data_IF_941880228886
#
_entry.id   IF_941880228886
#
_cell.length_a   1.000
_cell.length_b   1.000
_cell.length_c   1.000
_cell.angle_alpha   90.00
_cell.angle_beta   90.00
_cell.angle_gamma   90.00
#
_symmetry.space_group_name_H-M   'P 1'
#
loop_
_entity.id
_entity.type
_entity.pdbx_description
1 polymer ?
#
# COMPACT_ATOMS: atom_id res chain seq x y z
N UNK A 1 22.33 -34.13 -47.09
CA UNK A 1 21.58 -35.40 -47.55
C UNK A 1 20.02 -35.02 -48.15
N UNK A 2 19.99 -34.92 -48.99
CA UNK A 2 18.42 -34.77 -49.90
C UNK A 2 17.07 -34.75 -49.02
N UNK A 3 16.34 -33.40 -49.50
CA UNK A 3 15.73 -33.28 -50.72
C UNK A 3 14.88 -34.11 -50.75
N UNK A 4 13.58 -33.89 -51.16
CA UNK A 4 13.02 -33.25 -52.28
C UNK A 4 11.34 -33.14 -51.64
N UNK A 5 10.46 -32.34 -52.21
CA UNK A 5 9.58 -31.76 -53.74
C UNK A 5 8.45 -32.49 -53.63
N UNK A 6 7.57 -31.11 -53.45
CA UNK A 6 6.59 -30.87 -54.68
C UNK A 6 5.25 -31.14 -55.51
N UNK A 7 4.00 -30.77 -55.52
CA UNK A 7 3.52 -30.33 -56.44
C UNK A 7 2.00 -30.03 -55.87
N UNK A 8 1.85 -28.68 -56.71
CA UNK A 8 0.86 -28.55 -57.85
C UNK A 8 -0.36 -28.69 -58.40
N UNK A 9 -1.49 -28.64 -58.36
CA UNK A 9 -2.09 -28.54 -59.36
C UNK A 9 -3.32 -27.62 -59.06
N UNK A 10 -3.37 -26.47 -60.38
CA UNK A 10 -4.48 -25.70 -60.67
C UNK A 10 -5.51 -26.20 -61.04
N UNK A 11 -6.86 -25.67 -61.22
CA UNK A 11 -7.81 -25.47 -62.33
C UNK A 11 -8.71 -24.87 -61.59
N UNK A 12 -9.10 -23.68 -62.95
CA UNK A 12 -9.60 -22.82 -63.18
C UNK A 12 -11.05 -23.53 -63.33
N UNK A 13 -12.87 -22.99 -63.53
CA UNK A 13 -13.62 -22.29 -64.54
C UNK A 13 -13.98 -21.42 -63.91
N UNK A 14 -14.85 -20.88 -64.46
CA UNK A 14 -15.61 -19.33 -64.74
C UNK A 14 -17.03 -20.00 -65.22
N UNK A 15 -18.44 -19.24 -64.26
CA UNK A 15 -19.36 -19.30 -65.18
C UNK A 15 -20.05 -18.09 -64.50
N UNK A 16 -20.77 -17.29 -65.08
CA UNK A 16 -21.64 -16.18 -65.22
C UNK A 16 -22.54 -16.25 -64.39
N UNK A 17 -23.27 -14.73 -64.56
CA UNK A 17 -24.88 -14.48 -63.94
C UNK A 17 -26.12 -14.60 -63.37
N UNK A 18 -26.20 -13.94 -62.75
CA UNK A 18 -27.40 -13.30 -62.27
C UNK A 18 -27.76 -12.34 -61.19
N UNK A 19 -28.07 -11.41 -61.55
CA UNK A 19 -28.43 -10.31 -60.50
C UNK A 19 -29.76 -10.23 -59.81
N UNK A 20 -30.26 -10.74 -59.14
CA UNK A 20 -31.84 -9.41 -58.67
C UNK A 20 -31.72 -8.35 -57.82
N UNK A 21 -32.58 -7.55 -58.45
CA UNK A 21 -32.70 -6.44 -57.44
C UNK A 21 -33.12 -5.97 -56.36
N UNK A 22 -33.61 -4.86 -55.73
CA UNK A 22 -33.45 -4.27 -53.68
C UNK A 22 -34.93 -4.55 -53.46
N UNK A 23 -34.48 -5.42 -52.38
CA UNK A 23 -35.60 -5.18 -51.48
C UNK A 23 -34.53 -4.50 -49.84
N UNK A 24 -35.44 -3.33 -50.05
CA UNK A 24 -34.87 -2.12 -48.76
C UNK A 24 -35.89 -3.09 -47.58
N UNK A 25 -34.44 -3.68 -46.86
CA UNK A 25 -34.75 -3.90 -45.22
C UNK A 25 -33.84 -2.28 -44.46
N UNK A 26 -34.77 -1.68 -43.84
CA UNK A 26 -33.98 -0.78 -42.96
C UNK A 26 -34.13 -1.72 -41.90
N UNK A 27 -32.66 -1.81 -41.35
CA UNK A 27 -31.79 -2.55 -40.37
C UNK A 27 -31.96 -1.45 -39.52
N UNK A 28 -32.72 -0.66 -38.62
CA UNK A 28 -32.45 0.23 -37.32
C UNK A 28 -31.38 -0.48 -36.67
N UNK A 29 -30.34 1.30 -37.21
CA UNK A 29 -29.53 0.78 -36.17
C UNK A 29 -29.60 1.87 -34.90
N UNK A 30 -29.53 0.25 -33.92
CA UNK A 30 -29.43 0.88 -32.44
C UNK A 30 -28.37 1.71 -32.38
N UNK A 31 -28.45 2.49 -31.90
CA UNK A 31 -27.32 3.29 -31.47
C UNK A 31 -26.82 2.13 -29.89
N UNK A 32 -25.97 1.42 -30.06
CA UNK A 32 -24.65 1.17 -29.13
C UNK A 32 -24.31 2.46 -28.40
N UNK A 33 -24.88 2.60 -27.19
CA UNK A 33 -24.63 3.81 -26.40
C UNK A 33 -23.68 3.49 -25.41
N UNK A 34 -22.40 2.64 -25.82
CA UNK A 34 -21.44 2.64 -25.17
C UNK A 34 -21.42 3.68 -24.59
N UNK A 35 -21.47 4.36 -23.51
CA UNK A 35 -21.36 5.23 -22.65
C UNK A 35 -20.16 4.43 -22.36
N UNK A 36 -18.53 4.60 -22.79
CA UNK A 36 -17.68 4.72 -22.38
C UNK A 36 -17.26 5.40 -21.09
N UNK A 37 -17.84 5.61 -19.69
CA UNK A 37 -17.91 6.32 -18.52
C UNK A 37 -15.99 6.98 -18.83
N UNK A 38 -15.95 8.19 -19.10
CA UNK A 38 -14.51 8.27 -19.03
C UNK A 38 -13.73 8.75 -17.89
N UNK A 39 -12.49 7.96 -17.56
CA UNK A 39 -11.78 7.86 -16.26
C UNK A 39 -11.81 9.59 -15.70
N UNK A 40 -12.10 9.74 -14.38
CA UNK A 40 -12.09 10.40 -13.38
C UNK A 40 -11.10 10.90 -12.96
N UNK A 41 -10.30 11.62 -12.81
CA UNK A 41 -9.02 12.27 -11.94
C UNK A 41 -9.25 13.01 -11.03
N UNK A 42 -9.09 12.64 -9.93
CA UNK A 42 -9.41 13.89 -8.69
C UNK A 42 -7.99 14.26 -7.79
N UNK A 43 -7.79 14.92 -7.41
CA UNK A 43 -6.85 15.54 -6.44
C UNK A 43 -7.33 16.07 -5.07
N UNK A 44 -6.77 15.63 -4.36
CA UNK A 44 -7.20 15.93 -2.59
C UNK A 44 -6.05 16.53 -1.90
N UNK A 45 -6.05 17.23 -1.33
CA UNK A 45 -5.18 18.35 -0.64
C UNK A 45 -5.53 18.48 0.93
N UNK A 46 -4.86 17.66 2.19
CA UNK A 46 -5.34 17.88 3.87
C UNK A 46 -4.89 19.39 3.85
N UNK A 47 -5.69 19.92 4.63
CA UNK A 47 -5.70 21.20 5.34
C UNK A 47 -5.02 21.24 6.87
N UNK A 48 -5.04 19.86 7.03
CA UNK A 48 -5.46 19.20 8.60
C UNK A 48 -4.11 18.36 8.82
N UNK A 49 -3.38 18.25 9.66
CA UNK A 49 -2.22 17.42 10.79
C UNK A 49 -2.75 16.43 11.54
N UNK A 50 -3.76 16.27 11.93
CA UNK A 50 -4.22 15.62 12.83
C UNK A 50 -4.10 13.92 11.62
N UNK A 51 -3.12 13.25 12.40
CA UNK A 51 -2.94 11.83 11.69
C UNK A 51 -4.31 10.32 11.69
N UNK A 52 -5.41 10.53 12.74
CA UNK A 52 -6.41 10.00 12.46
C UNK A 52 -7.70 10.41 11.36
N UNK A 53 -7.23 11.64 11.15
CA UNK A 53 -8.60 12.66 10.59
C UNK A 53 -7.99 12.16 8.75
N UNK A 54 -6.51 12.37 8.93
CA UNK A 54 -6.15 11.57 7.63
C UNK A 54 -6.38 10.42 6.82
N UNK A 55 -6.09 9.73 7.73
CA UNK A 55 -6.43 8.44 7.85
C UNK A 55 -7.89 7.90 7.67
N UNK A 56 -8.30 8.42 8.32
CA UNK A 56 -10.16 8.39 7.88
C UNK A 56 -10.44 8.80 6.84
N UNK A 57 -10.25 9.67 6.24
CA UNK A 57 -10.08 10.46 4.81
C UNK A 57 -10.11 9.49 4.03
N UNK A 58 -8.42 8.89 3.68
CA UNK A 58 -7.98 7.88 3.12
C UNK A 58 -8.79 6.60 3.27
N UNK A 59 -9.04 6.10 4.11
CA UNK A 59 -10.32 4.94 4.17
C UNK A 59 -11.44 5.14 3.61
N UNK A 60 -12.29 6.53 3.57
CA UNK A 60 -13.12 6.42 3.29
C UNK A 60 -13.34 6.70 1.50
N UNK A 61 -12.31 7.13 0.89
CA UNK A 61 -12.19 7.37 -0.33
C UNK A 61 -12.04 5.74 -0.81
N UNK A 62 -10.75 4.93 -0.11
CA UNK A 62 -10.68 3.57 -0.59
C UNK A 62 -12.22 2.86 -1.08
N UNK A 63 -12.98 3.12 0.26
CA UNK A 63 -14.46 1.99 0.46
C UNK A 63 -15.69 2.73 -0.54
N UNK A 64 -15.50 4.32 -0.26
CA UNK A 64 -16.45 5.13 -0.67
C UNK A 64 -16.61 5.90 -2.48
N UNK A 65 -15.32 5.76 -3.24
CA UNK A 65 -14.65 6.54 -4.42
C UNK A 65 -15.46 5.91 -5.58
N UNK A 66 -16.36 6.33 -6.67
CA UNK A 66 -16.92 6.44 -7.53
C UNK A 66 -16.10 5.26 -8.59
N UNK A 67 -16.61 4.38 -8.99
CA UNK A 67 -16.30 3.59 -10.20
C UNK A 67 -15.42 4.43 -11.38
N UNK A 68 -14.71 3.81 -11.85
CA UNK A 68 -13.82 4.61 -13.01
C UNK A 68 -13.42 5.94 -12.49
N UNK A 69 -12.38 6.21 -11.36
CA UNK A 69 -11.91 7.10 -10.76
C UNK A 69 -10.27 6.68 -10.07
N UNK A 70 -9.39 7.83 -10.37
CA UNK A 70 -8.50 7.70 -9.54
C UNK A 70 -8.51 8.74 -8.64
N UNK A 71 -7.80 8.77 -7.71
CA UNK A 71 -7.62 10.44 -6.88
C UNK A 71 -6.61 10.25 -6.20
N UNK A 72 -5.68 11.09 -6.32
CA UNK A 72 -4.62 11.15 -5.53
C UNK A 72 -4.59 12.43 -3.94
N UNK A 73 -4.37 11.47 -3.62
CA UNK A 73 -4.61 12.76 -2.00
C UNK A 73 -3.06 12.83 -1.16
N UNK A 74 -2.89 13.62 -0.91
CA UNK A 74 -1.70 14.54 -0.43
C UNK A 74 -1.96 15.21 1.05
N UNK A 75 -0.88 14.77 2.09
CA UNK A 75 -1.38 15.00 3.65
C UNK A 75 -0.30 14.72 4.10
N UNK A 76 -0.13 15.60 5.36
CA UNK A 76 0.89 15.63 6.82
C UNK A 76 0.29 14.85 7.89
N UNK A 77 1.63 14.38 8.67
CA UNK A 77 0.98 14.17 9.88
C UNK A 77 1.89 15.12 10.71
N UNK A 78 1.37 15.80 12.26
CA UNK A 78 1.64 15.77 13.23
C UNK A 78 2.90 14.83 13.62
N UNK A 79 3.73 15.31 14.47
CA UNK A 79 4.40 14.13 14.93
C UNK A 79 3.82 12.93 15.32
N UNK A 80 3.89 11.78 14.49
CA UNK A 80 3.23 10.31 14.22
C UNK A 80 4.09 9.23 14.51
N UNK A 81 3.96 8.13 15.23
CA UNK A 81 4.27 6.73 14.55
C UNK A 81 3.38 6.01 14.08
N UNK A 82 3.81 5.33 12.83
CA UNK A 82 2.49 5.38 12.50
C UNK A 82 2.98 3.56 12.05
N UNK A 83 2.39 2.85 12.63
CA UNK A 83 2.73 1.54 12.07
C UNK A 83 1.57 0.49 11.27
N UNK A 84 2.61 -0.47 10.64
CA UNK A 84 1.76 -1.80 10.16
C UNK A 84 0.55 -2.42 10.38
N UNK A 85 -0.87 -3.01 10.08
CA UNK A 85 -1.63 -3.12 10.47
C UNK A 85 -1.18 -3.80 11.55
N UNK A 86 -0.50 -5.28 11.31
CA UNK A 86 -0.05 -6.67 12.36
C UNK A 86 1.15 -6.13 13.09
N UNK A 87 1.21 -5.27 12.99
CA UNK A 87 2.67 -5.21 13.95
C UNK A 87 2.27 -4.50 15.42
N UNK A 88 3.23 -5.14 16.76
CA UNK A 88 2.74 -4.70 17.84
C UNK A 88 3.52 -3.59 18.20
N UNK A 89 2.94 -2.93 18.35
CA UNK A 89 3.09 -1.50 18.77
C UNK A 89 3.80 -1.07 19.92
N UNK A 90 3.96 -1.96 20.82
CA UNK A 90 5.33 -2.31 22.12
C UNK A 90 6.70 -2.51 21.20
N UNK A 91 6.76 -3.54 20.22
CA UNK A 91 8.38 -3.52 19.81
C UNK A 91 8.46 -2.85 19.12
N UNK A 92 8.12 -2.07 18.24
CA UNK A 92 7.89 -1.11 17.09
C UNK A 92 8.28 0.62 17.49
N UNK A 93 7.73 0.91 19.07
CA UNK A 93 7.69 2.17 19.21
C UNK A 93 8.09 2.12 20.93
N UNK A 94 8.60 3.13 20.85
CA UNK A 94 8.68 3.95 22.38
C UNK A 94 7.42 4.72 22.64
N UNK A 95 6.21 3.60 22.69
CA UNK A 95 4.88 4.51 22.85
C UNK A 95 4.76 5.21 23.76
N UNK A 96 4.89 5.26 25.12
CA UNK A 96 5.11 5.63 26.44
C UNK A 96 5.85 7.19 26.24
N UNK A 97 6.88 7.20 25.55
CA UNK A 97 7.81 8.51 25.45
C UNK A 97 7.14 9.46 24.55
N UNK A 98 6.61 8.83 23.29
CA UNK A 98 6.46 9.33 22.49
C UNK A 98 4.90 9.86 22.81
N UNK A 99 4.04 9.16 23.44
CA UNK A 99 2.73 10.04 24.21
C UNK A 99 2.77 11.45 25.18
N UNK A 100 4.08 10.81 26.02
CA UNK A 100 4.55 12.15 26.80
C UNK A 100 4.96 13.23 26.23
N UNK A 101 5.20 12.81 24.91
CA UNK A 101 5.68 14.69 24.46
C UNK A 101 4.83 14.81 23.70
N UNK A 102 3.10 14.10 23.40
CA UNK A 102 2.95 14.73 22.47
C UNK A 102 2.18 14.15 21.34
N UNK A 103 3.45 13.46 20.83
CA UNK A 103 3.00 12.86 19.50
C UNK A 103 1.83 11.69 19.65
N UNK A 104 1.55 10.99 18.30
CA UNK A 104 0.92 9.89 18.65
C UNK A 104 1.28 8.67 17.76
N UNK A 105 0.19 7.72 18.03
CA UNK A 105 0.33 6.15 17.69
C UNK A 105 -0.43 6.33 16.48
N UNK A 106 -0.37 5.52 15.61
CA UNK A 106 -1.53 5.61 14.44
C UNK A 106 -0.82 3.79 13.87
N UNK A 107 -2.01 3.21 13.74
CA UNK A 107 -2.04 1.91 12.93
C UNK A 107 -2.48 1.88 11.54
N UNK A 108 -2.14 1.78 10.31
CA UNK A 108 -2.41 2.31 9.05
C UNK A 108 -3.33 0.53 8.77
N UNK A 109 -4.28 0.89 7.63
CA UNK A 109 -4.68 -0.48 7.06
C UNK A 109 -3.65 -1.60 5.86
N UNK A 110 -2.58 -0.49 5.65
CA UNK A 110 -1.28 -1.94 5.03
C UNK A 110 -0.81 -2.26 5.82
N UNK A 111 -0.07 -3.42 5.69
CA UNK A 111 1.53 -3.70 5.73
C UNK A 111 2.48 -3.08 5.65
N UNK A 112 3.51 -3.72 6.16
CA UNK A 112 4.92 -2.96 6.39
C UNK A 112 5.07 -2.88 7.57
N UNK A 113 6.34 -2.13 7.81
CA UNK A 113 7.12 -1.67 8.86
C UNK A 113 6.67 -0.26 9.23
N UNK A 114 7.40 -0.23 10.63
CA UNK A 114 7.05 1.15 11.12
C UNK A 114 7.61 2.40 10.56
N UNK A 115 6.94 3.36 10.44
CA UNK A 115 7.59 5.00 9.94
C UNK A 115 7.11 6.20 10.72
N UNK A 116 8.21 7.22 11.13
CA UNK A 116 7.56 8.04 11.74
C UNK A 116 7.79 9.42 10.93
N UNK A 117 6.67 9.74 10.74
CA UNK A 117 5.64 11.14 10.13
C UNK A 117 5.79 12.73 10.80
N UNK A 118 6.48 13.31 10.83
CA UNK A 118 6.44 15.16 11.15
C UNK A 118 5.91 15.80 9.97
N UNK A 119 6.04 17.26 10.02
CA UNK A 119 5.69 17.88 9.12
C UNK A 119 7.00 18.33 7.90
N UNK A 120 7.86 17.45 7.94
CA UNK A 120 9.06 17.47 7.33
C UNK A 120 8.96 15.97 6.09
N UNK A 121 7.38 15.46 6.48
CA UNK A 121 7.75 13.97 5.63
C UNK A 121 6.03 14.72 4.66
N UNK A 122 5.86 14.16 3.55
CA UNK A 122 4.44 14.70 2.64
C UNK A 122 4.10 12.78 2.73
N UNK A 123 3.28 12.98 2.68
CA UNK A 123 2.43 11.69 2.56
C UNK A 123 1.40 11.74 1.06
N UNK A 124 1.64 10.50 0.30
CA UNK A 124 0.83 10.81 -1.01
C UNK A 124 -0.26 9.36 -0.61
N UNK A 125 -1.23 9.52 -1.05
CA UNK A 125 -2.12 8.36 -1.17
C UNK A 125 -2.80 8.22 -2.90
N UNK A 126 -2.91 7.14 -3.72
CA UNK A 126 -3.53 6.69 -5.02
C UNK A 126 -4.21 5.80 -4.60
N UNK A 127 -6.10 6.23 -4.38
CA UNK A 127 -7.22 5.58 -4.43
C UNK A 127 -7.52 5.11 -5.88
N UNK A 128 -7.58 4.31 -6.10
CA UNK A 128 -7.88 3.44 -7.76
C UNK A 128 -8.62 2.42 -7.83
N UNK A 129 -9.97 2.98 -8.29
CA UNK A 129 -10.81 1.98 -9.08
C UNK A 129 -9.87 0.81 -9.65
N UNK A 130 -10.20 -0.41 -9.24
CA UNK A 130 -9.33 -1.84 -9.67
C UNK A 130 -9.05 -2.01 -11.17
N UNK A 131 -9.54 -1.47 -12.10
CA UNK A 131 -9.55 -1.50 -13.41
C UNK A 131 -8.28 -0.47 -13.77
N UNK A 132 -8.00 0.21 -13.35
CA UNK A 132 -7.50 1.83 -13.00
C UNK A 132 -6.35 1.68 -12.24
N UNK A 133 -5.79 0.71 -11.15
CA UNK A 133 -5.05 0.67 -10.56
C UNK A 133 -3.61 0.29 -11.17
N UNK A 134 -2.65 0.95 -10.91
CA UNK A 134 -1.12 0.69 -11.67
C UNK A 134 -0.16 1.38 -11.19
N UNK A 135 0.50 -0.02 -9.91
CA UNK A 135 1.47 0.56 -9.27
C UNK A 135 2.56 1.62 -9.84
N UNK A 136 2.98 0.75 -10.59
CA UNK A 136 4.03 1.04 -11.61
C UNK A 136 3.74 2.78 -11.87
N UNK A 137 2.30 3.54 -12.67
CA UNK A 137 2.22 4.08 -13.35
C UNK A 137 1.69 5.24 -11.77
N UNK A 138 1.55 4.72 -10.94
CA UNK A 138 1.07 5.79 -9.93
C UNK A 138 2.84 6.08 -9.25
N UNK A 139 3.97 4.89 -9.08
CA UNK A 139 5.08 5.36 -8.59
C UNK A 139 6.07 6.30 -10.05
N UNK A 140 5.48 6.38 -11.06
CA UNK A 140 6.44 7.47 -12.21
C UNK A 140 5.29 9.13 -12.09
N UNK A 141 4.63 9.35 -11.11
CA UNK A 141 4.29 10.48 -10.71
C UNK A 141 5.05 10.80 -9.65
N UNK A 142 5.52 10.47 -8.71
CA UNK A 142 6.32 10.62 -8.00
C UNK A 142 7.88 10.84 -8.42
N UNK A 143 8.40 9.75 -9.34
CA UNK A 143 10.04 9.95 -10.41
C UNK A 143 9.54 11.35 -11.33
N UNK A 144 8.32 11.58 -11.77
CA UNK A 144 8.32 12.32 -12.79
C UNK A 144 8.34 13.89 -12.19
N UNK A 145 7.70 14.18 -10.81
CA UNK A 145 7.54 15.47 -10.01
C UNK A 145 8.98 15.60 -9.37
N UNK A 146 9.57 14.79 -9.22
CA UNK A 146 11.35 14.97 -8.56
C UNK A 146 12.16 15.43 -9.93
N UNK A 147 11.90 14.93 -11.13
CA UNK A 147 12.42 15.72 -12.30
C UNK A 147 12.49 17.19 -12.25
N UNK A 148 11.32 17.76 -11.72
CA UNK A 148 11.54 19.39 -11.94
C UNK A 148 12.07 19.82 -11.43
N UNK A 149 12.55 18.87 -9.97
CA UNK A 149 13.83 19.64 -9.23
C UNK A 149 15.36 19.23 -9.81
N UNK A 150 15.31 18.61 -10.59
CA UNK A 150 16.76 17.66 -11.38
C UNK A 150 16.59 16.44 -10.51
N UNK A 151 16.28 15.68 -9.71
CA UNK A 151 16.43 14.52 -8.80
C UNK A 151 15.65 13.75 -9.86
N UNK A 152 16.78 12.33 -9.82
CA UNK A 152 16.38 10.92 -10.13
C UNK A 152 16.02 10.08 -9.79
N UNK A 153 14.96 9.41 -9.49
CA UNK A 153 14.28 8.43 -8.21
C UNK A 153 14.26 7.26 -9.00
N UNK A 154 14.68 6.47 -8.35
CA UNK A 154 14.68 4.86 -8.67
C UNK A 154 14.16 3.89 -7.79
N UNK A 155 13.03 2.71 -8.03
CA UNK A 155 12.39 1.70 -7.27
C UNK A 155 13.62 0.94 -6.59
N UNK A 156 13.36 0.91 -6.01
CA UNK A 156 14.28 -0.55 -5.24
C UNK A 156 13.66 -1.20 -4.43
N UNK A 157 14.52 -2.39 -4.21
CA UNK A 157 13.57 -3.48 -3.56
C UNK A 157 12.17 -3.85 -3.97
N UNK A 158 11.27 -3.61 -2.89
CA UNK A 158 9.92 -4.76 -3.08
C UNK A 158 9.02 -3.42 -3.17
N UNK A 159 9.19 -2.16 -2.72
CA UNK A 159 8.25 -0.99 -2.15
C UNK A 159 9.36 0.37 -1.87
N UNK A 160 10.26 0.56 -2.32
CA UNK A 160 10.94 1.69 -1.95
C UNK A 160 11.32 2.59 -3.03
N UNK A 161 11.55 3.97 -2.79
CA UNK A 161 12.05 4.91 -3.90
C UNK A 161 13.42 5.48 -3.40
N UNK A 162 14.20 5.32 -4.12
CA UNK A 162 15.81 6.01 -3.81
C UNK A 162 16.11 6.67 -4.41
N UNK A 163 16.79 7.99 -4.26
CA UNK A 163 17.75 8.70 -4.93
C UNK A 163 19.08 8.94 -4.25
N UNK A 164 20.08 8.35 -5.30
CA UNK A 164 21.05 8.88 -5.35
C UNK A 164 21.51 7.02 -4.66
N UNK A 165 20.63 6.26 -4.80
CA UNK A 165 20.98 5.09 -3.87
C UNK A 165 20.61 5.51 -2.57
N UNK A 166 20.19 6.16 -1.69
CA UNK A 166 19.68 6.36 -0.72
C UNK A 166 17.84 6.55 -0.59
N UNK A 167 17.72 5.42 0.73
CA UNK A 167 15.43 5.77 0.76
C UNK A 167 15.25 7.38 1.15
N UNK A 168 14.65 7.46 0.24
CA UNK A 168 13.51 8.88 0.59
C UNK A 168 11.66 8.59 0.50
N UNK A 169 11.50 7.38 0.17
CA UNK A 169 10.03 7.53 -0.06
C UNK A 169 9.83 5.81 0.69
N UNK A 170 9.00 4.87 1.02
CA UNK A 170 8.64 3.75 1.77
C UNK A 170 7.13 3.95 1.31
N UNK A 171 6.65 2.57 0.34
CA UNK A 171 5.29 2.44 -0.16
C UNK A 171 4.23 0.72 0.77
N UNK A 172 3.05 1.27 0.72
CA UNK A 172 2.59 0.15 1.20
C UNK A 172 1.32 0.04 0.14
N UNK A 173 0.71 -0.91 0.06
CA UNK A 173 -0.41 -1.46 -0.74
C UNK A 173 -1.33 -2.20 -0.01
N UNK A 174 -3.01 -1.93 -0.20
CA UNK A 174 -3.97 -2.60 0.38
C UNK A 174 -5.04 -2.84 -0.69
N UNK A 175 -5.74 -3.75 -0.98
CA UNK A 175 -6.78 -4.19 -2.15
C UNK A 175 -8.06 -3.88 -1.54
N UNK A 176 -8.89 -2.96 -1.95
CA UNK A 176 -10.52 -2.86 -1.62
C UNK A 176 -11.70 -3.51 -1.81
N UNK A 177 -12.52 -3.63 -1.77
CA UNK A 177 -13.60 -4.13 -2.36
C UNK A 177 -13.64 -3.75 -3.67
N UNK A 178 -14.09 -2.38 -3.54
CA UNK A 178 -13.80 -1.38 -5.10
C UNK A 178 -13.09 -0.65 -5.60
N UNK A 179 -12.08 -0.06 -4.56
CA UNK A 179 -10.66 0.54 -5.11
C UNK A 179 -9.63 0.17 -3.93
N UNK A 180 -8.39 0.21 -4.87
CA UNK A 180 -7.00 -0.61 -4.50
C UNK A 180 -6.62 0.91 -3.54
N UNK A 181 -5.71 1.02 -2.58
CA UNK A 181 -4.89 1.63 -2.27
C UNK A 181 -3.39 1.80 -2.28
N UNK A 182 -2.81 2.69 -2.70
CA UNK A 182 -1.44 2.46 -2.60
C UNK A 182 -0.61 3.77 -2.85
N UNK A 183 -0.47 3.59 -0.59
CA UNK A 183 0.26 5.11 -0.18
C UNK A 183 1.48 4.68 0.07
N UNK A 184 2.14 6.36 0.09
CA UNK A 184 3.50 6.36 0.83
C UNK A 184 3.83 7.48 1.46
N UNK A 185 5.30 7.41 1.39
CA UNK A 185 6.16 8.82 2.48
C UNK A 185 7.05 9.56 1.33
N UNK A 186 7.71 10.87 1.30
CA UNK A 186 8.48 11.45 0.67
C UNK A 186 9.24 12.01 1.93
N UNK A 187 10.10 11.96 2.10
CA UNK A 187 11.03 12.48 3.00
C UNK A 187 11.49 13.82 2.80
N UNK A 188 11.60 15.23 3.16
CA UNK A 188 12.21 16.25 2.52
C UNK A 188 12.95 16.94 3.58
N UNK A 189 12.18 16.90 5.01
CA UNK A 189 12.74 17.80 5.84
C UNK A 189 12.33 17.02 7.40
N UNK A 190 12.16 15.67 7.38
CA UNK A 190 11.99 14.80 8.16
C UNK A 190 13.29 15.01 9.31
N UNK A 191 12.97 15.09 10.41
CA UNK A 191 13.83 14.87 11.86
C UNK A 191 14.40 13.90 12.25
N UNK A 192 15.89 13.33 11.57
CA UNK A 192 15.87 12.06 11.88
C UNK A 192 16.31 12.09 13.70
N UNK A 193 16.47 13.10 14.62
CA UNK A 193 16.58 12.18 15.68
C UNK A 193 15.54 11.83 16.20
N UNK A 194 13.85 12.59 15.88
CA UNK A 194 12.93 12.45 16.44
C UNK A 194 12.40 11.02 16.14
N UNK A 195 12.81 10.61 15.08
CA UNK A 195 12.36 9.41 13.83
C UNK A 195 13.32 8.15 15.05
N UNK A 196 14.77 8.41 15.35
CA UNK A 196 15.55 7.35 16.30
C UNK A 196 14.98 7.49 17.47
N UNK A 197 14.27 8.60 17.98
CA UNK A 197 14.25 8.37 19.28
C UNK A 197 12.31 7.86 19.84
N UNK A 198 11.78 7.54 18.83
CA UNK A 198 10.39 6.97 19.28
C UNK A 198 10.51 5.84 18.50
N UNK A 199 11.07 5.17 17.04
CA UNK A 199 10.75 4.18 16.97
C UNK A 199 12.07 2.93 17.28
N UNK A 200 11.67 1.90 17.31
CA UNK A 200 12.55 0.82 18.21
C UNK A 200 13.22 0.02 16.93
N UNK A 201 14.24 0.74 16.90
CA UNK A 201 15.23 -0.14 16.05
C UNK A 201 15.62 -1.87 16.15
N UNK A 202 15.05 -2.59 15.64
CA UNK A 202 15.31 -4.18 15.33
C UNK A 202 17.04 -4.38 16.11
N UNK A 203 17.09 -4.97 16.80
CA UNK A 203 18.83 -5.22 17.89
C UNK A 203 19.19 -5.78 16.45
N UNK A 204 18.66 -6.70 15.85
CA UNK A 204 19.26 -7.75 14.85
C UNK A 204 19.67 -7.04 13.71
N UNK A 205 18.91 -6.21 13.21
CA UNK A 205 19.34 -5.27 12.14
C UNK A 205 20.77 -4.28 12.88
N UNK A 206 20.35 -3.92 13.71
CA UNK A 206 21.96 -3.08 14.42
C UNK A 206 22.80 -3.54 14.75
N UNK A 207 22.60 -4.66 14.60
CA UNK A 207 23.91 -5.96 15.20
C UNK A 207 24.51 -6.49 13.73
N UNK A 208 23.93 -6.46 12.78
CA UNK A 208 24.40 -7.11 11.25
C UNK A 208 25.11 -5.95 11.03
N UNK A 209 24.83 -4.55 10.97
CA UNK A 209 25.12 -3.60 10.01
C UNK A 209 25.54 -2.15 11.01
N UNK A 210 25.40 -2.17 11.98
CA UNK A 210 25.46 -1.34 13.24
C UNK A 210 24.37 0.20 12.75
N UNK A 211 24.69 1.35 14.08
CA UNK A 211 23.47 2.12 14.41
C UNK A 211 23.95 3.43 13.22
N UNK A 212 25.29 3.77 12.44
CA UNK A 212 25.00 3.62 11.49
C UNK A 212 24.59 4.04 9.98
N UNK A 213 24.36 2.75 10.05
CA UNK A 213 23.78 2.00 8.68
C UNK A 213 22.43 2.21 8.36
N UNK A 214 21.69 2.48 9.42
CA UNK A 214 20.75 2.43 9.31
C UNK A 214 20.27 4.26 8.70
N UNK A 215 20.46 5.17 9.84
CA UNK A 215 20.88 6.06 9.30
C UNK A 215 21.10 6.65 7.73
N UNK A 216 21.93 6.00 7.14
CA UNK A 216 22.75 6.66 6.11
C UNK A 216 22.07 6.02 5.24
N UNK A 217 21.16 5.13 5.03
CA UNK A 217 20.08 4.07 4.23
C UNK A 217 18.88 5.35 3.55
N UNK A 218 18.39 6.28 4.38
CA UNK A 218 17.98 7.41 4.22
C UNK A 218 18.27 8.62 4.07
N UNK A 219 17.65 9.10 3.46
CA UNK A 219 17.95 10.38 3.38
C UNK A 219 16.56 11.61 2.95
N UNK A 220 16.37 12.91 3.26
CA UNK A 220 15.93 14.37 2.95
C UNK A 220 15.96 14.94 1.85
N UNK A 221 14.95 14.93 1.27
CA UNK A 221 15.52 15.00 -0.43
C UNK A 221 15.63 16.67 0.10
N UNK A 222 15.95 17.24 0.98
CA UNK A 222 15.96 19.01 0.93
C UNK A 222 17.61 18.60 0.95
N UNK A 223 18.38 17.85 1.56
CA UNK A 223 19.75 17.61 1.32
C UNK A 223 20.33 17.77 -0.01
N UNK A 224 19.45 17.26 -1.21
CA UNK A 224 20.31 17.31 -2.34
C UNK A 224 19.67 18.50 -2.72
N UNK A 225 18.43 18.70 -2.55
CA UNK A 225 17.65 20.51 -3.05
C UNK A 225 17.06 21.28 -2.20
N UNK A 226 17.91 22.24 -1.46
CA UNK A 226 17.78 22.76 0.12
C UNK A 226 16.50 23.77 0.13
N UNK A 227 16.17 23.94 -1.37
CA UNK A 227 14.56 24.94 -1.34
C UNK A 227 13.34 24.05 -1.98
N UNK A 228 13.90 22.58 -1.84
CA UNK A 228 12.83 21.58 -1.81
C UNK A 228 11.66 21.65 -0.40
N UNK A 229 10.86 22.02 -0.57
CA UNK A 229 9.57 21.86 0.81
C UNK A 229 7.92 20.95 0.50
N UNK A 230 7.77 20.35 1.80
CA UNK A 230 6.28 19.78 1.60
C UNK A 230 5.55 20.35 1.21
N UNK A 231 5.85 21.90 0.71
CA UNK A 231 4.52 22.59 0.12
C UNK A 231 5.44 22.68 -1.15
N UNK A 232 6.08 23.38 -1.76
CA UNK A 232 7.05 23.20 -3.44
C UNK A 232 6.35 21.97 -3.74
N UNK A 233 6.77 20.91 -3.29
CA UNK A 233 6.55 19.50 -4.25
C UNK A 233 4.89 19.65 -4.63
N UNK A 234 4.10 19.93 -3.87
CA UNK A 234 2.60 19.57 -4.12
C UNK A 234 2.38 20.14 -5.42
N UNK A 235 2.56 21.12 -5.96
CA UNK A 235 2.10 21.55 -7.40
C UNK A 235 2.89 20.82 -8.28
N UNK A 236 4.31 20.85 -8.39
CA UNK A 236 5.28 19.49 -9.40
C UNK A 236 4.04 18.06 -9.51
N UNK A 237 3.31 17.62 -8.14
CA UNK A 237 2.97 16.19 -8.24
C UNK A 237 1.56 16.46 -8.45
N UNK A 238 1.19 16.99 -8.36
CA UNK A 238 -0.16 17.45 -9.71
C UNK A 238 -0.08 17.35 -10.65
N UNK A 239 0.83 18.30 -11.12
CA UNK A 239 1.11 18.33 -13.03
C UNK A 239 1.66 17.19 -13.22
N UNK A 240 2.30 16.09 -12.71
CA UNK A 240 2.74 14.62 -13.08
C UNK A 240 1.30 13.77 -12.87
N UNK A 241 0.64 14.01 -12.12
CA UNK A 241 -0.53 12.95 -11.96
C UNK A 241 -0.97 13.32 -12.94
N UNK A 242 -1.45 14.34 -13.25
CA UNK A 242 -2.45 15.09 -14.71
C UNK A 242 -1.78 14.40 -16.19
N UNK A 243 -0.12 14.71 -15.99
CA UNK A 243 0.57 14.24 -17.03
C UNK A 243 0.39 12.65 -17.54
N UNK A 244 0.89 11.81 -16.65
CA UNK A 244 0.76 10.45 -16.25
C UNK A 244 -0.06 9.91 -16.69
N UNK A 245 -1.61 10.72 -15.68
CA UNK A 245 -2.81 10.00 -16.61
C UNK A 245 -3.66 10.52 -18.03
N UNK A 246 -3.01 11.40 -18.20
CA UNK A 246 -3.30 12.00 -19.36
C UNK A 246 -4.55 12.76 -19.40
N UNK A 247 -5.03 13.06 -18.33
CA UNK A 247 -6.22 14.44 -18.12
C UNK A 247 -6.03 14.94 -16.96
N UNK A 248 -7.19 16.56 -16.92
CA UNK A 248 -7.22 17.21 -15.76
C UNK A 248 -7.57 16.71 -14.61
N UNK A 249 -6.85 16.89 -13.37
CA UNK A 249 -7.56 16.27 -12.39
C UNK A 249 -8.48 17.56 -11.79
N UNK A 250 -9.48 16.79 -11.15
CA UNK A 250 -10.53 17.96 -10.19
C UNK A 250 -10.02 17.92 -8.71
N UNK A 251 -9.94 19.40 -8.29
CA UNK A 251 -9.40 19.41 -7.08
C UNK A 251 -10.82 19.44 -6.05
N UNK A 252 -10.46 18.40 -4.74
CA UNK A 252 -11.50 17.78 -4.01
C UNK A 252 -11.86 18.91 -2.84
N UNK A 253 -12.78 19.38 -2.43
CA UNK A 253 -13.05 20.15 -1.09
C UNK A 253 -12.52 19.36 -0.23
N UNK A 254 -11.32 19.68 0.46
CA UNK A 254 -10.99 19.02 2.21
C UNK A 254 -12.43 19.44 3.23
N UNK A 255 -12.42 20.25 3.06
CA UNK A 255 -13.90 20.40 4.02
C UNK A 255 -15.01 19.86 4.52
N UNK A 256 -15.64 19.15 2.98
CA UNK A 256 -16.15 18.17 2.80
C UNK A 256 -16.39 16.89 3.60
N UNK A 257 -15.27 16.68 3.75
CA UNK A 257 -14.71 15.12 4.64
C UNK A 257 -14.68 15.32 6.14
N UNK A 258 -13.96 16.46 6.33
CA UNK A 258 -14.46 16.81 7.93
C UNK A 258 -15.16 17.30 8.62
N UNK A 259 -16.75 17.47 7.67
CA UNK A 259 -18.13 17.21 8.67
C UNK A 259 -18.61 15.98 8.08
N UNK A 260 -17.53 15.07 7.24
CA UNK A 260 -18.92 14.33 6.96
C UNK A 260 -18.57 12.93 7.97
N UNK A 261 -19.73 12.43 8.80
CA UNK A 261 -20.27 11.59 9.70
C UNK A 261 -19.69 10.19 9.27
N UNK A 262 -19.45 9.64 8.32
CA UNK A 262 -19.02 8.33 8.20
C UNK A 262 -17.29 8.37 8.50
N UNK A 263 -16.31 9.90 7.80
CA UNK A 263 -15.24 9.86 8.45
C UNK A 263 -15.24 9.85 9.42
N UNK A 264 -15.80 10.96 10.33
CA UNK A 264 -15.31 11.14 12.10
C UNK A 264 -15.32 9.72 12.57
N UNK A 265 -16.44 8.38 11.81
CA UNK A 265 -17.10 7.45 12.95
C UNK A 265 -15.79 6.37 12.55
N UNK A 266 -14.81 6.64 11.06
CA UNK A 266 -13.72 5.91 10.96
C UNK A 266 -12.66 6.46 12.15
N UNK A 267 -12.18 7.75 12.08
CA UNK A 267 -11.82 8.50 12.75
C UNK A 267 -11.44 8.09 14.36
N UNK A 268 -13.23 8.13 14.86
CA UNK A 268 -12.70 7.41 16.15
C UNK A 268 -12.88 6.34 16.40
N UNK A 269 -13.18 5.02 15.82
CA UNK A 269 -12.43 4.00 15.52
C UNK A 269 -11.27 3.55 15.45
N UNK A 270 -10.57 4.31 14.51
CA UNK A 270 -8.76 3.97 14.60
C UNK A 270 -8.14 4.84 15.48
N UNK A 271 -8.79 5.87 16.13
CA UNK A 271 -8.37 6.32 17.05
C UNK A 271 -8.22 5.78 18.86
N UNK A 272 -9.14 4.79 18.70
CA UNK A 272 -9.42 4.13 19.91
C UNK A 272 -8.13 3.26 20.39
N UNK A 273 -8.14 3.12 21.92
CA UNK A 273 -7.32 2.54 22.67
C UNK A 273 -7.37 0.93 22.33
N UNK A 274 -8.90 0.32 21.37
CA UNK A 274 -8.91 -0.85 21.45
C UNK A 274 -8.42 -1.34 20.13
N UNK A 275 -8.46 -0.50 19.08
CA UNK A 275 -7.71 -0.54 17.29
C UNK A 275 -6.18 -0.62 17.65
N UNK A 276 -5.91 0.31 18.62
CA UNK A 276 -3.98 0.96 18.68
C UNK A 276 -3.42 -0.41 19.49
N UNK A 277 -3.91 -0.81 20.33
CA UNK A 277 -3.37 -1.52 21.68
C UNK A 277 -4.14 -3.11 22.02
N UNK A 278 -5.67 -3.27 21.37
CA UNK A 278 -6.36 -4.07 22.30
C UNK A 278 -5.44 -5.90 22.00
N UNK A 279 -5.64 -6.12 21.03
CA UNK A 279 -4.97 -7.73 21.10
C UNK A 279 -3.24 -7.50 21.40
N UNK A 280 -2.94 -6.46 21.77
CA UNK A 280 -0.72 -6.95 21.56
C UNK A 280 -1.16 -6.18 23.46
N UNK A 281 -1.90 -6.32 24.21
CA UNK A 281 -1.68 -6.07 25.80
C UNK A 281 -0.80 -7.16 26.24
N UNK A 282 -1.38 -8.49 25.74
CA UNK A 282 -1.53 -9.50 26.25
C UNK A 282 -0.34 -10.45 25.51
N UNK A 283 0.48 -9.84 24.30
CA UNK A 283 0.91 -10.56 23.49
C UNK A 283 2.39 -11.07 23.96
N UNK A 284 2.41 -12.58 24.38
CA UNK A 284 3.65 -13.09 24.43
C UNK A 284 4.30 -14.33 23.59
N UNK A 285 5.31 -13.66 22.88
CA UNK A 285 6.03 -14.21 21.89
C UNK A 285 6.45 -15.75 21.90
N UNK A 286 5.73 -16.61 21.36
CA UNK A 286 6.31 -18.05 21.54
C UNK A 286 7.17 -18.53 20.45
N UNK A 287 7.07 -17.94 19.32
CA UNK A 287 8.14 -18.50 18.17
C UNK A 287 7.99 -17.13 17.50
N UNK A 288 9.39 -16.68 17.22
CA UNK A 288 10.23 -15.81 16.32
C UNK A 288 11.10 -16.76 15.22
N UNK A 289 10.46 -15.98 13.99
CA UNK A 289 11.20 -15.75 12.49
C UNK A 289 11.55 -15.08 11.79
N UNK A 290 12.63 -15.14 10.97
CA UNK A 290 12.56 -13.53 9.95
C UNK A 290 12.51 -14.73 8.34
N UNK A 291 11.60 -14.36 7.86
CA UNK A 291 11.50 -14.50 6.37
C UNK A 291 11.85 -13.49 4.80
N UNK A 292 12.23 -13.81 3.80
CA UNK A 292 12.62 -12.75 2.87
C UNK A 292 11.52 -11.45 3.02
N UNK A 293 10.22 -11.91 2.94
CA UNK A 293 9.25 -11.47 2.79
C UNK A 293 8.80 -10.29 4.43
N UNK A 294 9.39 -10.89 5.36
CA UNK A 294 9.15 -10.19 6.98
C UNK A 294 9.33 -10.99 8.11
N UNK A 295 9.60 -9.97 8.82
CA UNK A 295 9.92 -10.59 10.37
C UNK A 295 8.22 -11.30 11.05
N UNK A 296 8.64 -12.26 12.08
CA UNK A 296 7.02 -13.20 12.35
C UNK A 296 7.90 -13.21 14.06
N UNK A 297 6.63 -12.81 14.85
CA UNK A 297 6.33 -13.42 15.95
C UNK A 297 4.92 -13.91 16.71
N UNK A 298 5.36 -14.62 17.14
CA UNK A 298 3.88 -15.49 16.94
C UNK A 298 3.69 -15.59 18.51
N UNK A 299 2.57 -15.98 18.82
CA UNK A 299 1.83 -15.54 20.30
C UNK A 299 0.94 -16.78 20.26
N UNK A 300 0.77 -17.96 20.81
CA UNK A 300 -0.03 -19.31 20.93
C UNK A 300 -0.94 -19.51 22.37
N UNK A 301 -1.82 -19.60 22.31
CA UNK A 301 -2.60 -20.14 23.54
C UNK A 301 -2.98 -21.50 23.26
N UNK A 302 -2.78 -22.49 23.76
CA UNK A 302 -2.58 -24.07 23.78
C UNK A 302 -3.68 -24.76 24.97
N UNK A 303 -4.73 -25.46 24.55
CA UNK A 303 -5.44 -26.36 25.25
C UNK A 303 -4.65 -27.53 25.30
N UNK A 304 -3.81 -28.03 26.48
CA UNK A 304 -2.93 -29.14 26.60
C UNK A 304 -3.73 -30.68 26.79
N UNK A 305 -4.80 -30.20 27.20
CA UNK A 305 -5.45 -31.43 27.70
C UNK A 305 -5.97 -32.20 25.92
N UNK A 306 -6.26 -30.86 25.09
CA UNK A 306 -6.99 -31.43 24.16
C UNK A 306 -5.92 -31.47 22.94
N UNK A 307 -5.14 -30.91 23.25
CA UNK A 307 -3.87 -31.02 22.31
C UNK A 307 -4.31 -29.87 21.13
N UNK A 308 -4.51 -28.73 21.63
CA UNK A 308 -5.68 -27.82 20.13
C UNK A 308 -5.16 -26.21 20.59
N UNK A 309 -4.87 -25.63 19.59
CA UNK A 309 -4.34 -24.51 19.63
C UNK A 309 -5.62 -23.35 20.02
N UNK A 310 -5.87 -22.67 20.89
CA UNK A 310 -7.12 -22.04 21.10
C UNK A 310 -7.04 -20.58 21.11
N UNK A 311 -6.23 -19.49 20.46
CA UNK A 311 -5.75 -18.72 20.11
C UNK A 311 -4.24 -18.71 19.13
N UNK A 312 -4.33 -18.17 18.47
CA UNK A 312 -3.20 -17.43 17.18
C UNK A 312 -3.32 -15.77 17.13
N UNK A 313 -1.87 -15.28 17.48
CA UNK A 313 -1.55 -14.21 17.16
C UNK A 313 -0.24 -13.81 16.35
N UNK A 314 -0.06 -13.30 15.58
CA UNK A 314 0.83 -13.50 14.99
C UNK A 314 1.32 -11.61 14.59
N UNK A 315 2.45 -10.95 15.04
CA UNK A 315 3.22 -10.01 14.57
C UNK A 315 3.83 -10.18 13.76
N UNK A 316 3.84 -9.16 12.44
CA UNK A 316 5.07 -8.92 11.09
C UNK A 316 5.02 -7.35 10.48
N UNK A 317 5.78 -7.36 10.38
CA UNK A 317 6.18 -6.39 8.95
C UNK A 317 5.64 -6.48 7.75
N UNK A 318 5.35 -8.20 7.38
CA UNK A 318 4.92 -8.44 5.75
C UNK A 318 4.15 -6.98 5.59
N UNK A 319 4.26 -7.19 4.45
CA UNK A 319 3.71 -6.20 3.18
C UNK A 319 1.98 -6.81 3.15
N UNK A 320 1.78 -8.14 3.26
CA UNK A 320 0.15 -8.55 3.09
C UNK A 320 -0.41 -8.86 4.18
N UNK A 321 -1.07 -7.88 5.18
CA UNK A 321 -1.80 -7.81 6.58
C UNK A 321 -2.87 -9.24 6.53
N UNK A 322 -3.54 -9.91 4.81
CA UNK A 322 -4.70 -10.69 4.92
C UNK A 322 -3.60 -12.10 4.89
N UNK A 323 -2.63 -12.33 4.62
CA UNK A 323 -2.03 -13.78 4.78
C UNK A 323 -1.60 -14.05 6.03
N UNK A 324 -1.27 -12.83 7.08
CA UNK A 324 -0.91 -13.11 8.22
C UNK A 324 -2.53 -13.32 9.20
N UNK A 325 -3.47 -12.86 8.75
CA UNK A 325 -4.66 -12.98 9.24
C UNK A 325 -5.37 -14.61 8.81
N UNK A 326 -5.46 -14.55 8.25
CA UNK A 326 -5.46 -16.59 7.34
C UNK A 326 -4.68 -17.11 8.30
N UNK A 327 -3.25 -16.87 8.56
CA UNK A 327 -2.36 -17.79 9.29
C UNK A 327 -2.89 -17.78 10.66
N UNK A 328 -3.36 -16.91 11.11
CA UNK A 328 -3.95 -16.66 12.69
C UNK A 328 -5.30 -17.58 12.43
N UNK A 329 -5.89 -17.89 11.72
CA UNK A 329 -7.44 -17.86 11.01
C UNK A 329 -7.06 -19.95 11.02
N UNK A 330 -5.94 -20.26 10.34
CA UNK A 330 -5.49 -21.79 10.25
C UNK A 330 -4.82 -21.90 11.05
N UNK A 331 -4.43 -21.56 12.01
CA UNK A 331 -3.91 -21.93 13.43
C UNK A 331 -5.07 -21.94 14.51
N UNK A 332 -6.08 -21.27 14.38
CA UNK A 332 -6.93 -21.45 15.47
C UNK A 332 -7.89 -22.73 15.59
N UNK A 333 -8.12 -23.10 16.44
CA UNK A 333 -9.21 -24.10 16.44
C UNK A 333 -8.00 -25.40 16.22
N UNK A 334 -7.08 -25.67 15.45
CA UNK A 334 -6.50 -27.01 15.01
C UNK A 334 -5.84 -27.61 16.01
N UNK A 335 -5.01 -28.71 15.66
CA UNK A 335 -4.52 -29.75 16.57
C UNK A 335 -2.77 -28.89 16.71
N UNK A 336 -2.23 -29.01 17.77
CA UNK A 336 -1.01 -28.90 17.85
C UNK A 336 -0.03 -29.76 17.19
N UNK A 337 -0.57 -30.89 16.61
CA UNK A 337 0.26 -31.92 15.76
C UNK A 337 0.38 -32.36 14.30
N UNK A 338 -1.20 -32.00 14.15
CA UNK A 338 -1.23 -32.14 12.49
C UNK A 338 -1.14 -30.48 11.81
N UNK A 339 -1.23 -30.17 10.89
CA UNK A 339 -0.72 -29.23 10.05
C UNK A 339 -2.55 -29.36 9.64
N UNK A 340 -2.70 -27.96 9.25
CA UNK A 340 -3.98 -28.06 8.85
C UNK A 340 -4.11 -27.77 7.27
N UNK A 341 -5.20 -27.92 6.35
CA UNK A 341 -5.42 -27.99 5.41
C UNK A 341 -5.34 -26.53 4.55
N UNK A 342 -4.26 -26.40 4.29
CA UNK A 342 -4.14 -24.94 3.32
C UNK A 342 -3.91 -24.66 1.75
N UNK A 343 -3.97 -23.44 1.20
CA UNK A 343 -3.44 -23.17 -0.44
C UNK A 343 -1.49 -23.15 0.18
N UNK A 344 -1.01 -24.51 -0.21
CA UNK A 344 0.39 -24.56 -0.61
C UNK A 344 1.12 -23.51 -1.80
N UNK A 345 0.63 -22.97 -2.29
CA UNK A 345 1.30 -21.67 -2.85
C UNK A 345 1.50 -20.79 -2.82
N UNK A 346 0.74 -20.37 -1.59
CA UNK A 346 1.02 -19.29 -0.58
C UNK A 346 2.18 -19.17 -0.25
N UNK A 347 3.19 -18.73 -0.72
CA UNK A 347 4.34 -18.65 0.11
C UNK A 347 4.65 -18.11 1.86
N UNK A 348 3.85 -17.08 2.07
CA UNK A 348 3.75 -16.68 3.52
C UNK A 348 2.57 -17.43 4.53
N UNK A 349 1.81 -18.36 4.53
CA UNK A 349 1.23 -19.70 4.89
C UNK A 349 1.76 -20.79 4.70
N UNK A 350 2.69 -21.06 3.63
CA UNK A 350 3.47 -22.24 3.75
C UNK A 350 4.98 -21.95 5.09
N UNK A 351 5.59 -21.09 5.28
CA UNK A 351 6.80 -20.56 5.77
C UNK A 351 6.30 -20.29 7.34
N UNK A 352 4.66 -20.04 7.21
CA UNK A 352 3.98 -19.62 8.89
C UNK A 352 3.91 -21.23 9.48
N UNK A 353 2.99 -22.12 8.55
CA UNK A 353 2.59 -23.43 9.21
C UNK A 353 3.97 -23.91 9.18
N UNK A 354 5.02 -24.24 8.31
CA UNK A 354 5.94 -24.76 8.38
C UNK A 354 6.55 -24.40 9.78
N UNK A 355 6.68 -23.02 10.22
CA UNK A 355 7.75 -23.17 11.46
C UNK A 355 6.86 -23.11 12.94
N UNK A 356 5.30 -23.89 12.66
CA UNK A 356 4.52 -24.39 13.39
C UNK A 356 4.75 -25.97 13.23
N UNK A 357 4.52 -26.30 12.60
CA UNK A 357 4.59 -27.68 12.35
C UNK A 357 5.64 -28.81 11.95
N UNK A 358 6.55 -28.09 11.54
CA UNK A 358 8.04 -28.38 11.16
C UNK A 358 8.92 -28.53 12.07
#
# INVERSE_FOLDING_TARGET
MKCKNKKIFRNKRENETKAPSPCEKSVGLHPNSDNATMSQFQTLISSQYDPFLNRAVEQYLTDNQEKDTVTMYLWKNQQTVVIGYNQNPYSECNVQLLLDEGGHLMRRGTGGGAVYHDLGNINFSFVADKSLYNVRKQLSVIQDALLAYGLHAEISGRNDLTCQGRKFSGNAFAKGQRNDLHHGTILIETDGAMMQRYLTVDKAKLMKNGVKSVASRVINLSELVPELTSESIKKPLIASFEKVYGGKATMLDFDTFINNKEVQAIREHIASDDFLFGRWRQFKTTKKAQFPWGNVDIALQIDEAKSIITEAQIASDCLDPEAIRQAEQLLKGNSTKTAPTFDKDNEILNDIIGLIYG
#
